data_IF_120820249083
#
_entry.id   IF_120820249083
#
_cell.length_a   1.000
_cell.length_b   1.000
_cell.length_c   1.000
_cell.angle_alpha   90.00
_cell.angle_beta   90.00
_cell.angle_gamma   90.00
#
_symmetry.space_group_name_H-M   'P 1'
#
loop_
_entity.id
_entity.type
_entity.pdbx_description
1 polymer ?
#
# COMPACT_ATOMS: atom_id res chain seq x y z
N UNK A 1 -29.17 -5.93 -6.36
CA UNK A 1 -27.71 -5.14 -5.98
C UNK A 1 -27.59 -4.50 -7.42
N UNK A 2 -27.60 -3.44 -7.77
CA UNK A 2 -26.86 -2.79 -9.11
C UNK A 2 -25.79 -2.92 -8.94
N UNK A 3 -24.39 -3.44 -10.25
CA UNK A 3 -23.33 -3.30 -10.57
C UNK A 3 -23.12 -1.83 -10.31
N UNK A 4 -21.67 -1.57 -9.46
CA UNK A 4 -21.03 -0.55 -9.64
C UNK A 4 -20.74 -0.02 -10.80
N UNK A 5 -20.96 1.56 -11.28
CA UNK A 5 -21.01 2.15 -12.54
C UNK A 5 -19.34 1.89 -12.95
N UNK A 6 -19.44 0.96 -14.04
CA UNK A 6 -17.42 0.86 -14.19
C UNK A 6 -17.37 2.48 -15.09
N UNK A 7 -16.58 3.88 -14.40
CA UNK A 7 -15.42 4.89 -14.70
C UNK A 7 -14.73 4.46 -15.78
N UNK A 8 -14.79 5.48 -16.86
CA UNK A 8 -13.79 5.38 -17.72
C UNK A 8 -12.71 5.90 -17.81
N UNK A 9 -11.42 4.61 -18.34
CA UNK A 9 -9.97 5.42 -17.62
C UNK A 9 -9.73 6.60 -17.72
N UNK A 10 -10.34 7.47 -18.89
CA UNK A 10 -9.67 9.17 -18.92
C UNK A 10 -10.20 9.80 -17.53
N UNK A 11 -11.70 9.52 -17.30
CA UNK A 11 -11.59 10.12 -16.25
C UNK A 11 -11.20 10.01 -14.82
N UNK A 12 -10.59 8.69 -14.55
CA UNK A 12 -9.04 8.63 -13.52
C UNK A 12 -8.01 9.21 -14.10
N UNK A 13 -7.67 9.20 -15.07
CA UNK A 13 -6.34 9.49 -15.48
C UNK A 13 -6.50 11.37 -15.26
N UNK A 14 -7.67 11.82 -15.21
CA UNK A 14 -8.00 13.41 -15.46
C UNK A 14 -8.07 14.16 -13.54
N UNK A 15 -8.23 12.91 -13.40
CA UNK A 15 -8.50 13.36 -11.24
C UNK A 15 -6.96 12.69 -10.99
N UNK A 16 -5.99 11.78 -11.57
CA UNK A 16 -5.39 11.28 -10.96
C UNK A 16 -4.46 12.29 -10.20
N UNK A 17 -3.52 13.32 -10.66
CA UNK A 17 -2.85 14.20 -9.80
C UNK A 17 -3.25 14.49 -8.50
N UNK A 18 -4.46 14.80 -8.49
CA UNK A 18 -5.50 15.47 -7.27
C UNK A 18 -5.48 13.95 -6.38
N UNK A 19 -6.01 13.47 -7.01
CA UNK A 19 -5.56 11.75 -6.25
C UNK A 19 -4.60 11.49 -5.55
N UNK A 20 -3.62 11.74 -6.11
CA UNK A 20 -2.53 11.36 -5.98
C UNK A 20 -1.79 12.40 -4.91
N UNK A 21 -2.08 13.92 -4.84
CA UNK A 21 -1.74 14.73 -4.05
C UNK A 21 -2.71 14.42 -2.12
N UNK A 22 -4.01 13.83 -2.69
CA UNK A 22 -4.51 13.51 -1.16
C UNK A 22 -4.03 12.64 -0.50
N UNK A 23 -3.53 11.63 -1.20
CA UNK A 23 -2.97 10.13 -0.65
C UNK A 23 -1.68 10.45 0.19
N UNK A 24 -0.96 10.92 -0.91
CA UNK A 24 0.31 11.11 -0.97
C UNK A 24 1.00 12.17 -0.04
N UNK A 25 0.77 13.89 -0.14
CA UNK A 25 1.39 14.90 0.24
C UNK A 25 -0.16 15.13 1.32
N UNK A 26 -0.97 15.15 1.24
CA UNK A 26 -1.73 15.38 2.12
C UNK A 26 -2.30 13.80 3.39
N UNK A 27 -1.80 12.91 3.16
CA UNK A 27 -2.06 11.59 3.91
C UNK A 27 -3.68 11.27 4.56
N UNK A 28 -4.53 11.72 3.58
CA UNK A 28 -6.29 12.03 3.80
C UNK A 28 -6.46 10.33 3.91
N UNK A 29 -7.70 9.87 4.78
CA UNK A 29 -7.92 8.73 4.40
C UNK A 29 -8.52 8.06 2.94
N UNK A 30 -9.19 6.88 2.60
CA UNK A 30 -9.77 7.03 1.49
C UNK A 30 -11.37 7.21 1.41
N UNK A 31 -11.88 7.28 2.75
CA UNK A 31 -12.93 7.66 3.03
C UNK A 31 -13.40 9.47 2.69
N UNK A 32 -12.47 9.82 2.76
CA UNK A 32 -12.01 11.21 2.78
C UNK A 32 -11.83 11.32 1.50
N UNK A 33 -11.06 10.91 0.57
CA UNK A 33 -10.78 11.23 -0.61
C UNK A 33 -11.75 11.13 -1.51
N UNK A 34 -13.11 9.55 -1.24
CA UNK A 34 -13.95 9.58 -1.76
C UNK A 34 -14.76 11.08 -1.54
N UNK A 35 -15.26 11.50 -0.28
CA UNK A 35 -15.56 12.59 -0.67
C UNK A 35 -15.40 13.66 -0.98
N UNK A 36 -14.17 14.24 -0.96
CA UNK A 36 -13.66 15.15 -1.56
C UNK A 36 -13.86 14.72 -3.24
N UNK A 37 -13.48 14.13 -3.82
CA UNK A 37 -13.58 13.39 -5.41
C UNK A 37 -15.14 13.45 -5.63
N UNK A 38 -16.30 13.24 -4.97
CA UNK A 38 -17.21 12.95 -5.02
C UNK A 38 -17.84 14.88 -5.61
N UNK A 39 -17.03 15.32 -4.40
CA UNK A 39 -17.56 17.23 -4.89
C UNK A 39 -16.81 17.47 -6.23
N UNK A 40 -15.69 16.67 -6.74
CA UNK A 40 -15.44 16.72 -8.30
C UNK A 40 -15.56 16.29 -9.09
N UNK A 41 -17.18 15.22 -9.11
CA UNK A 41 -17.48 15.19 -10.35
C UNK A 41 -16.75 14.01 -10.31
N UNK A 42 -16.03 12.81 -9.49
CA UNK A 42 -15.72 11.52 -9.62
C UNK A 42 -16.34 10.89 -8.43
N UNK A 43 -17.53 10.13 -8.57
CA UNK A 43 -18.35 9.29 -7.75
C UNK A 43 -18.15 7.74 -8.04
N UNK A 44 -16.42 7.63 -7.44
CA UNK A 44 -16.26 5.90 -7.48
C UNK A 44 -16.33 5.31 -5.72
N UNK A 45 -16.58 4.07 -5.88
CA UNK A 45 -16.70 3.32 -4.79
C UNK A 45 -15.27 3.16 -3.85
N UNK A 46 -15.21 3.15 -2.30
CA UNK A 46 -13.90 2.74 -2.14
C UNK A 46 -13.02 1.60 -2.79
N UNK A 47 -13.82 0.54 -3.04
CA UNK A 47 -12.92 -0.38 -3.63
C UNK A 47 -12.63 -0.36 -5.36
N UNK A 48 -12.89 0.87 -5.57
CA UNK A 48 -12.22 1.53 -7.56
C UNK A 48 -11.63 2.16 -7.23
N UNK A 49 -11.12 3.04 -6.00
CA UNK A 49 -10.30 3.72 -5.47
C UNK A 49 -9.16 2.87 -5.40
N UNK A 50 -9.53 1.88 -4.05
CA UNK A 50 -8.07 0.85 -3.74
C UNK A 50 -7.59 0.33 -4.82
N UNK A 51 -8.17 -0.14 -5.34
CA UNK A 51 -8.00 -1.08 -7.16
C UNK A 51 -7.14 0.21 -7.49
N UNK A 52 -7.74 1.51 -7.95
CA UNK A 52 -6.59 2.49 -8.85
C UNK A 52 -5.28 2.86 -8.40
N UNK A 53 -5.28 3.15 -6.83
CA UNK A 53 -4.06 3.32 -6.13
C UNK A 53 -3.40 2.32 -6.13
N UNK A 54 -3.44 0.82 -6.28
CA UNK A 54 -3.06 -0.03 -6.38
C UNK A 54 -2.44 -0.65 -7.99
N UNK A 55 -3.22 -0.08 -8.85
CA UNK A 55 -2.65 0.00 -10.30
C UNK A 55 -1.88 1.14 -10.67
N UNK A 56 -1.67 1.96 -9.98
CA UNK A 56 -1.19 3.30 -10.05
C UNK A 56 0.42 3.14 -8.77
N UNK A 57 0.45 2.06 -8.34
CA UNK A 57 1.59 2.10 -6.95
C UNK A 57 1.05 3.06 -5.86
N UNK A 58 0.42 3.47 -5.63
CA UNK A 58 -0.29 4.29 -4.54
C UNK A 58 -0.51 3.83 -3.10
N UNK A 59 -0.64 2.25 -3.31
CA UNK A 59 -0.53 1.63 -2.31
C UNK A 59 -0.06 1.83 -0.77
N UNK A 60 -0.93 1.98 -0.07
CA UNK A 60 -0.49 2.83 1.72
C UNK A 60 0.20 1.39 1.87
N UNK A 61 -0.03 0.30 2.26
CA UNK A 61 0.51 -0.97 3.22
C UNK A 61 0.67 -2.22 1.57
N UNK A 62 1.70 -2.49 2.21
CA UNK A 62 2.63 -3.91 1.50
C UNK A 62 1.49 -5.83 2.47
N UNK A 63 1.68 -6.77 1.84
CA UNK A 63 1.27 -7.30 2.49
C UNK A 63 2.34 -8.29 2.81
N UNK A 64 1.96 -9.26 3.96
CA UNK A 64 2.41 -9.94 5.07
C UNK A 64 3.87 -10.76 3.52
N UNK A 65 3.15 -11.03 2.89
CA UNK A 65 3.69 -12.17 1.56
C UNK A 65 4.55 -11.09 0.74
N UNK A 66 4.64 -9.58 0.67
CA UNK A 66 5.14 -8.77 0.11
C UNK A 66 6.54 -8.38 0.98
N UNK A 67 5.98 -7.64 2.23
CA UNK A 67 7.33 -7.57 3.32
C UNK A 67 8.60 -9.00 3.09
N UNK A 68 8.03 -9.99 3.33
CA UNK A 68 8.83 -11.16 3.16
C UNK A 68 9.91 -11.05 2.30
N UNK A 69 9.31 -10.90 0.60
CA UNK A 69 10.30 -10.69 0.09
C UNK A 69 11.32 -9.77 0.02
N UNK A 70 11.04 -8.46 0.29
CA UNK A 70 11.44 -7.47 0.78
C UNK A 70 12.96 -7.83 1.57
N UNK A 71 12.40 -8.97 2.73
CA UNK A 71 13.54 -8.38 3.88
C UNK A 71 13.89 -10.26 3.49
N UNK A 72 13.54 -10.46 2.78
CA UNK A 72 14.90 -11.90 2.67
C UNK A 72 15.85 -11.04 1.65
N UNK A 73 15.80 -10.48 0.76
CA UNK A 73 16.86 -9.90 -0.39
C UNK A 73 17.59 -8.60 0.27
N UNK A 74 16.94 -8.04 1.64
CA UNK A 74 17.38 -7.27 2.11
C UNK A 74 18.62 -7.11 3.00
N UNK A 75 18.17 -8.70 3.82
CA UNK A 75 18.59 -9.29 4.51
C UNK A 75 20.46 -9.85 3.78
N UNK A 76 20.14 -10.83 2.79
CA UNK A 76 21.02 -11.16 1.85
C UNK A 76 21.80 -9.86 1.26
N UNK A 77 21.51 -8.89 0.97
CA UNK A 77 22.08 -7.52 1.12
C UNK A 77 23.33 -7.10 1.98
N UNK A 78 22.40 -7.20 3.19
CA UNK A 78 23.26 -6.84 4.45
C UNK A 78 24.04 -7.64 4.70
N UNK A 79 24.31 -9.53 4.45
CA UNK A 79 25.00 -10.02 4.56
C UNK A 79 26.19 -10.10 3.37
N UNK A 80 25.98 -9.71 2.59
CA UNK A 80 27.07 -9.55 1.57
C UNK A 80 27.67 -8.27 1.64
N UNK A 81 27.32 -7.24 3.01
CA UNK A 81 27.72 -6.13 2.93
C UNK A 81 27.74 -4.79 2.41
N UNK A 82 26.29 -5.03 1.23
CA UNK A 82 25.59 -3.97 0.41
C UNK A 82 24.81 -3.26 1.27
N UNK A 83 24.67 -1.72 1.40
CA UNK A 83 23.67 -1.00 1.68
C UNK A 83 22.57 -0.55 0.57
N UNK A 84 21.59 -0.87 1.12
CA UNK A 84 20.58 -0.87 -0.27
C UNK A 84 19.37 0.90 0.38
N UNK A 85 19.01 0.81 -0.93
CA UNK A 85 17.63 1.74 -0.84
C UNK A 85 16.14 0.91 -1.10
N UNK A 86 15.42 0.63 -0.29
CA UNK A 86 14.28 0.20 -0.54
C UNK A 86 13.41 0.53 -1.16
N UNK A 87 12.83 0.56 -2.35
CA UNK A 87 12.16 1.52 -3.62
C UNK A 87 10.32 0.00 -2.82
N UNK A 88 9.54 0.89 -2.60
CA UNK A 88 8.59 0.83 -2.35
C UNK A 88 7.44 1.31 -3.56
N UNK A 89 6.83 1.29 -4.57
CA UNK A 89 6.54 1.69 -5.49
C UNK A 89 6.72 2.98 -5.90
N UNK A 90 8.02 3.02 -6.28
CA UNK A 90 8.97 3.95 -6.59
C UNK A 90 9.23 5.14 -5.47
N UNK A 91 8.91 4.71 -4.33
CA UNK A 91 8.72 5.84 -3.02
C UNK A 91 9.47 5.30 -2.45
N UNK A 92 11.21 5.45 -2.13
CA UNK A 92 12.04 5.32 -0.68
C UNK A 92 11.61 5.04 0.27
N UNK A 93 12.07 3.80 0.99
CA UNK A 93 11.61 4.19 2.88
C UNK A 93 12.61 3.85 3.60
N UNK A 94 12.45 5.00 4.67
CA UNK A 94 13.64 4.92 5.49
C UNK A 94 14.00 3.42 6.26
N UNK A 95 15.12 3.47 6.70
CA UNK A 95 15.57 2.20 7.55
C UNK A 95 14.76 1.90 8.70
N UNK A 96 14.48 3.20 9.40
CA UNK A 96 13.31 2.93 10.14
C UNK A 96 11.81 2.39 10.17
N UNK A 97 11.44 2.30 8.76
CA UNK A 97 10.40 1.84 8.43
C UNK A 97 10.41 0.28 7.97
N UNK A 98 11.54 -0.12 7.71
CA UNK A 98 11.75 -1.38 7.46
C UNK A 98 12.21 -2.20 8.64
N UNK A 99 12.89 -1.78 9.42
CA UNK A 99 12.97 -2.31 10.24
C UNK A 99 11.88 -2.39 11.64
N UNK A 100 10.96 -1.82 11.78
CA UNK A 100 9.54 -1.11 11.85
C UNK A 100 8.66 -2.64 11.71
N UNK A 101 8.37 -2.56 10.56
CA UNK A 101 7.57 -3.87 9.69
C UNK A 101 8.72 -5.11 9.44
N UNK A 102 9.54 -5.42 9.69
CA UNK A 102 10.14 -6.54 9.86
C UNK A 102 9.93 -6.95 11.45
N UNK A 103 9.88 -6.34 12.23
CA UNK A 103 9.36 -6.56 13.67
C UNK A 103 7.92 -7.11 13.34
N UNK A 104 7.16 -6.31 13.06
CA UNK A 104 5.45 -6.23 12.77
C UNK A 104 5.27 -7.55 12.49
N UNK A 105 6.15 -8.51 11.28
CA UNK A 105 6.51 -9.26 10.33
C UNK A 105 6.44 -11.03 11.11
N UNK A 106 7.61 -10.58 11.62
CA UNK A 106 8.10 -11.71 12.79
C UNK A 106 6.81 -11.74 13.86
N UNK A 107 6.12 -10.71 14.52
CA UNK A 107 5.72 -11.21 15.60
C UNK A 107 4.32 -11.95 15.08
N UNK A 108 3.94 -11.70 13.78
CA UNK A 108 2.81 -11.76 13.17
C UNK A 108 3.03 -13.46 13.18
N UNK A 109 3.79 -14.05 12.73
CA UNK A 109 4.79 -15.35 12.70
C UNK A 109 4.67 -15.96 13.75
N UNK A 110 4.77 -15.62 15.05
CA UNK A 110 5.24 -16.54 16.38
C UNK A 110 3.85 -16.01 16.81
N UNK A 111 2.24 -15.30 16.29
CA UNK A 111 1.84 -15.33 16.76
C UNK A 111 0.95 -16.63 16.24
N UNK A 112 1.09 -16.96 14.51
CA UNK A 112 0.57 -17.71 13.83
C UNK A 112 0.96 -19.13 14.26
N UNK A 113 1.99 -19.23 14.88
CA UNK A 113 2.81 -20.44 15.04
C UNK A 113 2.36 -21.02 16.41
N UNK A 114 1.78 -20.42 17.22
CA UNK A 114 2.02 -20.46 18.90
C UNK A 114 -0.12 -21.20 19.13
N UNK A 115 -0.86 -20.38 18.09
CA UNK A 115 -2.38 -21.17 17.59
C UNK A 115 -2.18 -22.84 17.64
N UNK A 116 -1.11 -23.35 16.52
CA UNK A 116 -0.96 -24.61 15.93
C UNK A 116 -0.73 -25.70 17.22
N UNK A 117 0.13 -25.13 17.87
CA UNK A 117 0.59 -26.11 19.29
C UNK A 117 -0.32 -26.10 20.30
N UNK A 118 -1.80 -26.07 20.57
CA UNK A 118 -2.52 -26.08 21.57
C UNK A 118 -3.87 -26.67 21.06
N UNK A 119 -3.86 -27.95 20.20
CA UNK A 119 -5.17 -28.97 19.65
C UNK A 119 -5.30 -29.91 20.51
#
# INVERSE_FOLDING_TARGET
MSRAQRIPEHVWTDHRPRIEYLVKEQKRKLQDVRKIMQSHGLDATISQYERKLKDWGLRKNLTVKAWRKIFSHWEERIRQGKSSLVLIDGVAQSKEKIERELARTRNREYEGMNTMDNI
#
